data_IF_735988303083
#
_entry.id   IF_735988303083
#
_cell.length_a   1.000
_cell.length_b   1.000
_cell.length_c   1.000
_cell.angle_alpha   90.00
_cell.angle_beta   90.00
_cell.angle_gamma   90.00
#
_symmetry.space_group_name_H-M   'P 1'
#
loop_
_entity.id
_entity.type
_entity.pdbx_description
1 polymer ?
#
# COMPACT_ATOMS: atom_id res chain seq x y z
N UNK A 1 -26.05 38.60 -8.72
CA UNK A 1 -24.85 37.46 -8.74
C UNK A 1 -24.80 36.07 -7.81
N UNK A 2 -25.81 34.86 -8.48
CA UNK A 2 -25.39 33.83 -7.28
C UNK A 2 -24.09 33.03 -7.31
N UNK A 3 -23.93 33.20 -6.07
CA UNK A 3 -22.49 32.37 -6.04
C UNK A 3 -22.42 31.15 -5.99
N UNK A 4 -21.58 30.78 -6.67
CA UNK A 4 -21.05 29.28 -7.43
C UNK A 4 -20.80 28.03 -6.37
N UNK A 5 -21.11 28.62 -5.03
CA UNK A 5 -20.84 27.60 -3.89
C UNK A 5 -21.63 26.03 -3.92
N UNK A 6 -22.17 25.86 -4.64
CA UNK A 6 -22.81 24.72 -4.08
C UNK A 6 -22.00 23.62 -5.29
N UNK A 7 -21.40 23.42 -6.43
CA UNK A 7 -20.78 22.52 -7.13
C UNK A 7 -19.62 22.15 -6.23
N UNK A 8 -18.86 22.57 -5.90
CA UNK A 8 -17.25 22.65 -4.87
C UNK A 8 -17.59 21.71 -3.79
N UNK A 9 -18.91 21.89 -2.79
CA UNK A 9 -19.07 20.96 -1.77
C UNK A 9 -19.75 19.53 -2.20
N UNK A 10 -20.09 19.56 -3.49
CA UNK A 10 -20.85 18.42 -3.69
C UNK A 10 -19.53 17.55 -4.24
N UNK A 11 -18.41 17.91 -5.33
CA UNK A 11 -17.38 17.21 -5.45
C UNK A 11 -16.31 16.75 -4.44
N UNK A 12 -16.15 17.41 -3.17
CA UNK A 12 -15.76 16.93 -2.22
C UNK A 12 -16.25 16.05 -1.87
N UNK A 13 -17.64 16.25 -1.06
CA UNK A 13 -18.67 15.05 -0.91
C UNK A 13 -18.55 13.28 -1.46
N UNK A 14 -18.55 13.53 -2.78
CA UNK A 14 -18.83 12.50 -3.81
C UNK A 14 -17.12 11.62 -3.76
N UNK A 15 -16.11 12.64 -3.79
CA UNK A 15 -14.68 12.09 -3.99
C UNK A 15 -14.51 11.50 -2.18
N UNK A 16 -15.26 11.91 -0.92
CA UNK A 16 -14.79 11.32 0.08
C UNK A 16 -15.61 10.17 0.17
N UNK A 17 -16.71 10.02 -0.79
CA UNK A 17 -17.44 9.16 -0.55
C UNK A 17 -17.27 7.66 -1.34
N UNK A 18 -16.62 7.93 -2.33
CA UNK A 18 -15.59 7.04 -3.43
C UNK A 18 -14.39 6.70 -2.52
N UNK A 19 -13.65 7.34 -1.88
CA UNK A 19 -12.24 6.88 -1.06
C UNK A 19 -13.03 6.47 -0.28
N UNK A 20 -14.15 6.60 0.81
CA UNK A 20 -14.99 5.47 2.16
C UNK A 20 -15.39 4.03 1.05
N UNK A 21 -15.68 4.21 0.40
CA UNK A 21 -16.02 3.38 -0.78
C UNK A 21 -14.80 2.10 -0.80
N UNK A 22 -13.94 3.34 -1.57
CA UNK A 22 -12.90 1.94 -2.29
C UNK A 22 -11.89 1.61 -1.38
N UNK A 23 -11.95 2.45 0.38
CA UNK A 23 -11.30 1.95 1.19
C UNK A 23 -12.03 0.98 2.26
N UNK A 24 -13.39 0.66 2.08
CA UNK A 24 -14.38 -0.38 2.43
C UNK A 24 -13.71 -1.59 1.43
N UNK A 25 -13.95 -1.51 0.18
CA UNK A 25 -13.64 -2.23 -0.46
C UNK A 25 -12.26 -3.14 -0.08
N UNK A 26 -11.42 -2.92 0.28
CA UNK A 26 -10.15 -3.08 0.48
C UNK A 26 -9.93 -3.23 1.73
N UNK A 27 -11.09 -3.01 2.75
CA UNK A 27 -11.23 -3.56 4.10
C UNK A 27 -11.64 -4.83 4.02
N UNK A 28 -12.09 -5.51 2.58
CA UNK A 28 -12.73 -6.75 2.65
C UNK A 28 -11.85 -7.59 1.82
N UNK A 29 -10.51 -7.05 1.55
CA UNK A 29 -9.33 -8.02 1.02
C UNK A 29 -8.79 -8.59 2.01
N UNK A 30 -8.51 -10.02 2.07
CA UNK A 30 -7.90 -10.79 2.98
C UNK A 30 -6.45 -10.85 2.96
N UNK A 31 -5.61 -9.73 1.87
CA UNK A 31 -4.05 -9.72 1.75
C UNK A 31 -3.69 -8.10 2.72
N UNK A 32 -5.52 -7.28 2.83
CA UNK A 32 -4.75 -6.11 3.94
C UNK A 32 -5.10 -6.36 5.32
N UNK A 33 -5.60 -7.55 5.50
CA UNK A 33 -6.55 -8.20 7.43
C UNK A 33 -5.36 -8.48 8.01
N UNK A 34 -5.30 -8.48 9.12
CA UNK A 34 -4.23 -9.25 9.71
C UNK A 34 -4.91 -10.23 10.73
N UNK A 35 -4.30 -11.71 10.00
CA UNK A 35 -3.94 -12.81 10.40
C UNK A 35 -2.61 -13.09 11.17
N UNK A 36 -2.73 -13.82 12.48
CA UNK A 36 -1.52 -14.70 12.99
C UNK A 36 -0.71 -15.43 11.71
N UNK A 37 -1.43 -16.00 10.75
CA UNK A 37 -0.96 -17.07 9.69
C UNK A 37 -1.43 -16.07 8.35
N UNK A 38 -1.14 -16.54 7.42
CA UNK A 38 -1.66 -16.24 5.69
C UNK A 38 -2.97 -16.50 6.03
N UNK A 39 -3.97 -16.69 5.49
CA UNK A 39 -5.56 -17.07 5.38
C UNK A 39 -5.18 -17.66 3.76
N UNK A 40 -4.55 -18.28 3.27
CA UNK A 40 -4.67 -18.65 1.74
C UNK A 40 -6.19 -19.15 1.50
N UNK A 41 -6.91 -20.03 1.97
CA UNK A 41 -8.29 -20.46 1.67
C UNK A 41 -8.97 -19.24 1.02
N UNK A 42 -8.91 -17.95 1.63
CA UNK A 42 -9.58 -16.56 1.16
C UNK A 42 -8.52 -16.06 0.07
N UNK A 43 -7.89 -15.96 -0.38
CA UNK A 43 -6.68 -14.87 -1.37
C UNK A 43 -7.07 -15.99 -2.87
N UNK A 44 -7.97 -15.09 -3.32
CA UNK A 44 -8.13 -15.54 -4.95
C UNK A 44 -7.60 -14.23 -5.79
N UNK A 45 -7.03 -15.11 -6.72
CA UNK A 45 -6.38 -13.73 -8.17
C UNK A 45 -6.84 -12.58 -7.85
N UNK A 46 -7.86 -11.96 -7.86
CA UNK A 46 -8.61 -10.45 -8.23
C UNK A 46 -8.04 -10.08 -6.71
N UNK A 47 -7.58 -10.21 -5.76
CA UNK A 47 -7.13 -9.96 -4.45
C UNK A 47 -5.78 -9.28 -4.49
N UNK A 48 -5.25 -10.06 -5.24
CA UNK A 48 -3.68 -9.43 -5.22
C UNK A 48 -3.25 -8.49 -5.43
N UNK A 49 -3.47 -8.12 -7.07
CA UNK A 49 -2.79 -6.53 -7.85
C UNK A 49 -4.03 -5.45 -6.59
N UNK A 50 -4.95 -5.41 -6.49
CA UNK A 50 -5.48 -4.08 -5.82
C UNK A 50 -4.84 -4.29 -4.39
N UNK A 51 -4.48 -5.33 -3.43
CA UNK A 51 -4.13 -5.29 -2.49
C UNK A 51 -2.35 -4.24 -2.46
N UNK A 52 -1.78 -4.90 -3.71
CA UNK A 52 -0.17 -4.65 -3.77
C UNK A 52 -0.02 -2.79 -3.74
N UNK A 53 -1.16 -2.87 -4.91
CA UNK A 53 -1.71 -1.14 -5.25
C UNK A 53 -2.12 -0.39 -4.00
N UNK A 54 -2.86 -0.52 -3.19
CA UNK A 54 -3.33 -0.39 -2.03
C UNK A 54 -2.27 -0.08 -0.96
N UNK A 55 -1.20 -1.05 -0.51
CA UNK A 55 -0.49 -0.77 0.12
C UNK A 55 0.54 -0.12 -0.52
N UNK A 56 1.32 0.07 -1.81
CA UNK A 56 2.27 1.18 -2.15
C UNK A 56 1.62 2.44 -2.02
N UNK A 57 0.66 2.39 -2.47
CA UNK A 57 -0.10 4.12 -2.13
C UNK A 57 0.03 4.65 -1.07
N UNK A 58 -0.70 3.61 -0.21
CA UNK A 58 -0.48 3.91 1.43
C UNK A 58 1.09 4.31 2.11
N UNK A 59 1.87 3.25 1.62
CA UNK A 59 3.26 3.65 2.24
C UNK A 59 3.99 5.18 1.58
N UNK A 60 3.85 5.15 0.42
CA UNK A 60 3.85 6.08 -0.24
C UNK A 60 3.42 7.98 0.78
N UNK A 61 2.38 7.77 0.73
CA UNK A 61 1.67 8.50 1.56
C UNK A 61 2.22 8.54 2.52
N UNK A 62 2.32 7.38 3.77
CA UNK A 62 2.89 7.53 5.02
C UNK A 62 4.14 7.93 5.17
N UNK A 63 4.90 7.47 4.31
CA UNK A 63 6.45 8.03 4.06
C UNK A 63 6.91 9.71 4.08
N UNK A 64 5.75 10.10 2.96
CA UNK A 64 5.84 11.53 2.93
C UNK A 64 5.31 12.39 4.28
N UNK A 65 4.63 11.18 5.05
CA UNK A 65 3.64 12.18 6.45
C UNK A 65 4.94 11.86 7.43
N UNK A 66 5.86 10.74 7.27
CA UNK A 66 7.34 10.41 7.98
C UNK A 66 8.14 11.52 8.38
N UNK A 67 8.63 12.00 6.49
CA UNK A 67 9.43 12.56 6.22
C UNK A 67 9.36 14.19 6.56
N UNK A 68 8.18 14.66 6.34
CA UNK A 68 7.72 15.99 7.07
C UNK A 68 7.37 16.25 8.11
N UNK A 69 7.29 15.40 9.07
CA UNK A 69 7.16 15.71 10.46
C UNK A 69 8.14 15.33 11.53
N UNK A 70 8.99 14.41 11.10
CA UNK A 70 10.19 14.25 11.80
C UNK A 70 11.30 15.15 11.63
N UNK A 71 11.36 15.75 13.05
CA UNK A 71 12.31 16.44 12.96
C UNK A 71 13.84 16.23 13.78
N UNK A 72 13.57 15.19 14.39
CA UNK A 72 14.85 14.40 15.31
C UNK A 72 14.36 12.62 14.49
N UNK A 73 14.80 12.25 14.20
CA UNK A 73 14.68 11.06 13.60
C UNK A 73 15.39 9.98 14.58
N UNK A 74 14.89 8.89 14.65
CA UNK A 74 15.61 7.66 15.68
C UNK A 74 14.64 6.72 15.31
N UNK A 75 14.91 5.51 16.16
CA UNK A 75 14.59 4.02 15.61
C UNK A 75 13.17 4.19 15.47
N UNK A 76 12.18 4.48 16.97
CA UNK A 76 10.88 4.70 17.14
C UNK A 76 10.38 6.04 16.31
N UNK A 77 10.20 6.83 15.83
CA UNK A 77 9.63 7.61 15.22
C UNK A 77 9.87 7.49 13.84
N UNK A 78 11.13 7.20 12.87
CA UNK A 78 11.48 6.67 11.41
C UNK A 78 11.51 5.09 11.35
N UNK A 79 12.53 4.54 11.88
CA UNK A 79 12.72 3.01 11.78
C UNK A 79 11.49 1.89 11.63
N UNK A 80 11.16 2.34 13.09
CA UNK A 80 10.37 1.25 13.42
C UNK A 80 9.16 1.48 12.18
N UNK A 81 8.36 2.50 12.13
CA UNK A 81 7.75 2.81 11.53
C UNK A 81 7.57 2.06 9.85
N UNK A 82 8.53 2.64 9.40
CA UNK A 82 9.40 2.53 8.29
C UNK A 82 9.30 0.23 7.91
N UNK A 83 10.11 -0.04 9.09
CA UNK A 83 9.81 -1.25 8.87
C UNK A 83 8.33 -1.89 8.98
N UNK A 84 7.78 -1.39 10.02
CA UNK A 84 6.18 -1.92 9.96
C UNK A 84 5.35 -1.63 8.52
N UNK A 85 5.90 -0.68 7.58
CA UNK A 85 5.02 -0.36 6.36
C UNK A 85 5.70 -1.03 5.03
N UNK A 86 6.99 -1.90 5.28
CA UNK A 86 7.50 -2.55 4.67
C UNK A 86 7.11 -4.43 4.75
N UNK A 87 7.14 -4.30 5.79
CA UNK A 87 6.40 -5.63 6.57
C UNK A 87 5.02 -6.29 5.92
N UNK A 88 4.16 -4.71 5.59
CA UNK A 88 2.79 -5.13 5.44
C UNK A 88 2.94 -5.43 3.85
N UNK A 89 3.56 -4.65 3.12
CA UNK A 89 3.92 -5.06 1.76
C UNK A 89 4.38 -6.83 1.29
N UNK A 90 5.30 -6.91 2.17
CA UNK A 90 6.12 -8.16 2.16
C UNK A 90 5.57 -9.23 2.39
N UNK A 91 4.18 -8.95 3.75
CA UNK A 91 3.25 -10.38 4.24
C UNK A 91 2.79 -10.41 2.75
N UNK A 92 1.90 -9.56 2.31
CA UNK A 92 0.49 -9.48 1.02
C UNK A 92 1.74 -10.20 -0.50
N UNK A 93 2.93 -9.58 -0.72
CA UNK A 93 3.66 -10.14 -1.96
C UNK A 93 4.42 -11.64 -1.25
N UNK A 94 4.60 -12.04 -0.48
CA UNK A 94 4.76 -13.43 -0.02
C UNK A 94 4.04 -14.23 -0.30
N UNK A 95 2.67 -13.94 0.51
CA UNK A 95 1.35 -14.96 -0.05
C UNK A 95 1.08 -14.95 -1.53
N UNK A 96 1.11 -13.87 -1.85
CA UNK A 96 0.86 -14.13 -3.42
C UNK A 96 1.93 -15.05 -4.22
N UNK A 97 3.13 -15.06 -4.14
CA UNK A 97 4.27 -15.23 -4.37
C UNK A 97 4.34 -17.03 -4.09
N UNK A 98 3.73 -17.00 -2.79
CA UNK A 98 3.48 -19.03 -2.55
C UNK A 98 2.51 -19.56 -3.57
N UNK A 99 1.42 -18.77 -3.83
CA UNK A 99 -0.06 -19.52 -4.10
C UNK A 99 0.66 -19.02 -5.82
N UNK A 100 1.55 -18.71 -6.08
CA UNK A 100 1.73 -19.08 -7.42
C UNK A 100 2.99 -19.94 -7.80
N UNK A 101 3.70 -20.16 -6.72
CA UNK A 101 4.81 -21.63 -6.84
C UNK A 101 4.16 -22.50 -6.23
N UNK A 102 3.09 -22.74 -5.42
CA UNK A 102 2.81 -23.94 -4.93
C UNK A 102 1.17 -24.30 -5.35
N UNK A 103 0.32 -23.75 -5.97
CA UNK A 103 -0.87 -24.00 -6.36
C UNK A 103 -1.20 -23.04 -7.63
N UNK A 104 -0.08 -23.63 -8.46
CA UNK A 104 -0.37 -22.16 -10.14
C UNK A 104 -1.60 -22.39 -10.84
N UNK A 105 -2.29 -21.30 -11.36
CA UNK A 105 -2.41 -21.26 -12.26
C UNK A 105 -2.37 -20.01 -13.40
N UNK A 106 -3.24 -20.09 -14.25
CA UNK A 106 -3.04 -18.80 -15.39
C UNK A 106 -3.64 -17.53 -15.04
N UNK A 107 -4.25 -17.43 -14.14
CA UNK A 107 -4.83 -15.99 -13.46
C UNK A 107 -4.16 -15.64 -12.46
N UNK A 108 -3.50 -16.77 -11.54
CA UNK A 108 -2.57 -16.52 -10.43
C UNK A 108 -0.96 -15.99 -11.11
N UNK A 109 -0.89 -16.87 -11.99
CA UNK A 109 0.57 -16.40 -12.43
C UNK A 109 0.28 -14.60 -13.24
N UNK A 110 -0.87 -14.25 -13.84
CA UNK A 110 -0.77 -13.24 -14.56
C UNK A 110 -0.90 -12.05 -13.23
N UNK A 111 -1.91 -12.52 -12.42
CA UNK A 111 -1.52 -11.48 -11.31
C UNK A 111 -0.59 -11.48 -10.66
N UNK A 112 0.51 -11.81 -10.41
CA UNK A 112 1.59 -12.10 -9.57
C UNK A 112 2.42 -11.41 -10.29
N UNK A 113 2.77 -11.62 -11.59
CA UNK A 113 3.64 -11.23 -12.58
C UNK A 113 3.09 -9.42 -12.84
N UNK A 114 1.83 -9.22 -12.72
CA UNK A 114 1.48 -7.44 -12.70
C UNK A 114 2.53 -6.56 -11.52
N UNK A 115 2.34 -7.43 -10.28
CA UNK A 115 2.71 -7.22 -9.19
C UNK A 115 4.22 -6.92 -8.88
N UNK A 116 4.79 -7.48 -9.77
CA UNK A 116 6.76 -7.67 -10.05
C UNK A 116 7.01 -6.34 -10.82
N UNK A 117 6.71 -5.60 -11.59
CA UNK A 117 7.40 -4.16 -11.95
C UNK A 117 6.90 -3.14 -11.06
N UNK A 118 5.55 -3.09 -10.18
CA UNK A 118 5.07 -2.48 -9.19
C UNK A 118 6.29 -2.24 -7.84
N UNK A 119 6.29 -3.55 -7.17
CA UNK A 119 7.06 -3.91 -6.59
C UNK A 119 8.64 -3.42 -6.73
N UNK A 120 8.95 -3.26 -8.04
CA UNK A 120 10.58 -3.00 -8.21
C UNK A 120 10.72 -2.25 -8.97
N UNK A 121 9.78 -1.27 -9.10
CA UNK A 121 9.63 0.41 -8.97
C UNK A 121 9.70 1.16 -7.45
N UNK A 122 8.43 0.66 -6.75
CA UNK A 122 8.26 0.71 -5.55
C UNK A 122 9.66 0.78 -4.64
N UNK A 123 10.35 -0.02 -4.73
CA UNK A 123 11.80 -0.35 -4.14
C UNK A 123 12.52 0.71 -4.58
N UNK A 124 12.79 0.43 -5.85
CA UNK A 124 13.59 1.83 -6.50
C UNK A 124 13.34 3.10 -6.02
N UNK A 125 12.32 3.73 -6.05
CA UNK A 125 11.82 4.76 -5.35
C UNK A 125 12.36 4.99 -3.83
N UNK A 126 12.01 4.12 -3.14
CA UNK A 126 12.65 4.42 -1.57
C UNK A 126 13.85 4.37 -1.38
N UNK A 127 14.74 3.57 -2.22
CA UNK A 127 16.15 3.32 -2.24
C UNK A 127 16.91 4.50 -2.79
N UNK A 128 16.28 5.07 -3.77
CA UNK A 128 16.67 6.78 -4.43
C UNK A 128 16.10 7.71 -3.13
N UNK A 129 15.17 7.52 -2.30
CA UNK A 129 14.69 8.56 -1.79
C UNK A 129 15.92 9.69 -0.92
N UNK A 130 16.38 10.64 -1.57
CA UNK A 130 17.17 11.76 -0.50
C UNK A 130 16.83 12.28 0.35
N UNK A 131 15.84 12.19 0.57
CA UNK A 131 15.28 12.90 1.92
C UNK A 131 15.13 11.77 3.03
N UNK A 132 14.75 10.38 2.69
CA UNK A 132 14.75 9.37 3.44
C UNK A 132 16.32 9.32 3.55
N UNK A 133 17.27 9.42 2.60
CA UNK A 133 19.14 9.00 3.16
C UNK A 133 19.11 10.18 3.84
N UNK A 134 18.83 11.38 3.92
CA UNK A 134 19.37 12.83 4.93
C UNK A 134 19.26 11.96 6.38
N UNK A 135 17.56 11.59 6.18
CA UNK A 135 17.38 11.21 7.68
C UNK A 135 17.90 9.99 7.94
N UNK A 136 18.58 9.45 7.87
CA UNK A 136 19.33 8.27 8.19
C UNK A 136 20.91 8.53 8.31
N UNK A 137 21.40 9.61 7.97
CA UNK A 137 22.50 10.37 8.53
C UNK A 137 22.85 11.08 9.83
N UNK A 138 23.94 10.43 10.59
CA UNK A 138 24.09 11.03 11.81
C UNK A 138 24.52 12.44 12.21
#
# INVERSE_FOLDING_TARGET
MPCSIGLLESVEFDEALELSRKRRGYMSNPLLERYELPAFSLIEPEHIVPAIDFLIDENRAQLKLLLDTVDAPSWENLIHPLEAMEERIRRAASAAGHLNAVVNSELLREAYNQCLPKLSDYHSDLGQNESLYYAFQP
#
